data_IF_160312835995
#
_entry.id   IF_160312835995
#
_cell.length_a   1.000
_cell.length_b   1.000
_cell.length_c   1.000
_cell.angle_alpha   90.00
_cell.angle_beta   90.00
_cell.angle_gamma   90.00
#
_symmetry.space_group_name_H-M   'P 1'
#
loop_
_entity.id
_entity.type
_entity.pdbx_description
1 polymer ?
#
# COMPACT_ATOMS: atom_id res chain seq x y z
N UNK A 1 -8.11 -10.95 4.28
CA UNK A 1 -7.49 -9.69 5.19
C UNK A 1 -7.84 -9.38 6.17
N UNK A 2 -7.11 -9.34 7.29
CA UNK A 2 -6.66 -8.67 8.47
C UNK A 2 -5.91 -7.30 8.38
N UNK A 3 -6.57 -6.20 8.56
CA UNK A 3 -5.81 -5.09 8.98
C UNK A 3 -5.25 -5.16 10.37
N UNK A 4 -4.13 -4.96 10.99
CA UNK A 4 -3.96 -5.31 11.77
C UNK A 4 -3.34 -3.92 12.90
N UNK A 5 -3.64 -3.28 12.07
CA UNK A 5 -2.88 -1.74 12.58
C UNK A 5 -3.40 -0.67 11.54
N UNK A 6 -3.80 0.94 12.10
CA UNK A 6 -3.68 1.84 11.35
C UNK A 6 -3.22 3.11 12.75
N UNK A 7 -2.11 3.48 11.96
CA UNK A 7 -1.40 4.67 13.16
C UNK A 7 -1.33 6.27 11.91
N UNK A 8 -1.73 7.22 12.37
CA UNK A 8 -1.64 8.02 11.53
C UNK A 8 -1.25 9.28 12.29
N UNK A 9 -0.56 10.23 11.48
CA UNK A 9 0.17 11.28 11.99
C UNK A 9 -0.39 12.58 11.53
N UNK A 10 0.21 13.51 11.52
CA UNK A 10 -0.27 14.86 11.29
C UNK A 10 -0.19 14.71 9.68
N UNK A 11 0.80 14.06 8.91
CA UNK A 11 1.29 14.11 7.70
C UNK A 11 1.37 12.63 6.81
N UNK A 12 0.98 11.74 7.57
CA UNK A 12 1.55 10.20 7.37
C UNK A 12 0.45 9.54 7.89
N UNK A 13 -0.33 8.51 6.97
CA UNK A 13 -0.92 7.48 7.56
C UNK A 13 -0.46 6.00 7.33
N UNK A 14 -0.08 5.18 8.00
CA UNK A 14 0.71 3.74 8.31
C UNK A 14 -0.57 2.69 8.15
N UNK A 15 -0.52 1.66 7.58
CA UNK A 15 -1.58 0.85 7.76
C UNK A 15 -0.30 -0.45 7.77
N UNK A 16 -0.98 -1.27 8.43
CA UNK A 16 -0.41 -2.73 8.84
C UNK A 16 -0.94 -3.67 8.37
N UNK A 17 -0.87 -4.50 7.77
CA UNK A 17 -1.90 -5.79 7.38
C UNK A 17 -1.14 -6.91 7.02
N UNK A 18 -1.95 -8.03 7.50
CA UNK A 18 -1.08 -9.54 6.70
C UNK A 18 -1.81 -10.02 5.50
N UNK A 19 -0.89 -10.97 4.65
CA UNK A 19 -1.70 -10.98 3.04
C UNK A 19 -0.89 -12.53 3.12
N UNK A 20 -1.61 -13.20 2.31
CA UNK A 20 -1.24 -14.76 1.71
C UNK A 20 -0.30 -14.54 0.81
N UNK A 21 0.62 -15.17 0.76
CA UNK A 21 1.96 -15.52 -0.14
C UNK A 21 1.49 -15.84 -1.40
N UNK A 22 0.20 -17.00 -2.07
CA UNK A 22 -0.11 -16.97 -2.50
C UNK A 22 -0.69 -16.29 -3.73
N UNK A 23 -1.44 -14.82 -3.26
CA UNK A 23 -2.28 -14.19 -3.71
C UNK A 23 -1.63 -13.04 -5.00
N UNK A 24 -2.69 -13.34 -5.92
CA UNK A 24 -2.32 -12.47 -7.41
C UNK A 24 -1.86 -11.51 -7.00
N UNK A 25 -0.31 -10.92 -8.20
CA UNK A 25 0.31 -9.66 -8.14
C UNK A 25 -1.06 -8.53 -8.30
N UNK A 26 -2.09 -8.62 -9.12
CA UNK A 26 -2.84 -7.40 -9.60
C UNK A 26 -4.22 -7.09 -8.55
N UNK A 27 -4.20 -8.71 -7.81
CA UNK A 27 -5.11 -8.47 -6.95
C UNK A 27 -4.73 -7.52 -5.07
N UNK A 28 -3.56 -8.11 -5.47
CA UNK A 28 -2.19 -7.39 -4.23
C UNK A 28 -2.22 -5.68 -4.37
N UNK A 29 -2.03 -5.38 -5.97
CA UNK A 29 -2.19 -4.18 -6.31
C UNK A 29 -3.46 -3.24 -5.62
N UNK A 30 -4.45 -3.82 -6.40
CA UNK A 30 -5.82 -3.39 -5.97
C UNK A 30 -5.91 -3.30 -4.58
N UNK A 31 -5.59 -4.23 -3.98
CA UNK A 31 -5.72 -4.10 -2.27
C UNK A 31 -4.97 -3.10 -1.55
N UNK A 32 -3.55 -2.56 -2.11
CA UNK A 32 -2.69 -1.71 -1.64
C UNK A 32 -3.64 -0.56 -1.80
N UNK A 33 -3.93 -0.02 -3.36
CA UNK A 33 -4.64 0.88 -3.57
C UNK A 33 -6.12 1.44 -3.11
N UNK A 34 -6.62 0.66 -2.41
CA UNK A 34 -7.99 0.29 -2.17
C UNK A 34 -8.14 0.71 -0.63
N UNK A 35 -6.72 0.25 0.12
CA UNK A 35 -6.35 0.70 1.66
C UNK A 35 -5.31 1.96 1.62
N UNK A 36 -5.35 2.40 0.83
CA UNK A 36 -4.41 3.45 0.86
C UNK A 36 -5.82 5.08 0.60
N UNK A 37 -6.39 4.61 -0.01
CA UNK A 37 -8.02 5.07 -0.56
C UNK A 37 -8.97 5.55 1.34
N UNK A 38 -8.93 4.33 1.47
CA UNK A 38 -9.97 4.38 3.04
C UNK A 38 -8.83 4.66 3.87
N UNK A 39 -7.86 4.66 3.90
CA UNK A 39 -6.63 5.52 5.09
C UNK A 39 -6.88 6.94 5.17
N UNK A 40 -6.41 7.92 3.60
CA UNK A 40 -6.68 8.49 3.25
C UNK A 40 -8.29 9.08 3.13
N UNK A 41 -9.47 8.75 3.12
CA UNK A 41 -10.97 9.06 3.67
C UNK A 41 -10.71 8.84 5.06
N UNK A 42 -10.60 8.62 5.73
CA UNK A 42 -10.64 8.20 6.62
C UNK A 42 -9.35 9.16 8.37
N UNK A 43 -8.45 9.54 7.21
CA UNK A 43 -7.54 10.76 8.31
C UNK A 43 -8.55 11.65 8.81
N UNK A 44 -8.22 12.35 9.97
CA UNK A 44 -8.91 13.73 10.56
C UNK A 44 -8.89 14.31 9.31
N UNK A 45 -7.28 14.75 9.11
CA UNK A 45 -6.99 16.03 7.72
C UNK A 45 -6.43 15.51 6.66
N UNK A 46 -7.33 14.73 6.08
CA UNK A 46 -6.83 14.31 4.52
C UNK A 46 -5.98 15.44 3.65
N UNK A 47 -6.08 16.71 3.86
CA UNK A 47 -5.74 17.56 2.92
C UNK A 47 -4.08 18.03 3.59
N UNK A 48 -3.81 17.58 4.76
CA UNK A 48 -2.41 17.56 5.34
C UNK A 48 -1.80 16.38 5.12
N UNK A 49 -2.51 14.93 4.79
CA UNK A 49 -1.27 13.86 4.46
C UNK A 49 -0.63 14.12 3.06
N UNK A 50 0.73 13.58 3.37
CA UNK A 50 2.09 14.02 2.03
C UNK A 50 2.08 12.80 2.06
N UNK A 51 2.30 11.68 2.36
CA UNK A 51 2.23 10.30 2.32
C UNK A 51 1.43 9.27 2.98
N UNK A 52 1.61 8.40 2.11
CA UNK A 52 0.66 7.24 2.43
C UNK A 52 1.31 5.87 2.51
N UNK A 53 1.36 5.14 3.71
CA UNK A 53 2.39 3.93 3.75
C UNK A 53 1.70 2.70 4.21
N UNK A 54 1.85 1.26 3.68
CA UNK A 54 1.55 0.12 3.54
C UNK A 54 2.69 -0.41 4.44
N UNK A 55 2.73 -1.25 5.39
CA UNK A 55 3.21 -2.39 5.90
C UNK A 55 2.80 -3.66 5.92
N UNK A 56 3.38 -4.40 4.40
CA UNK A 56 2.80 -5.68 4.43
C UNK A 56 3.38 -6.48 5.24
N UNK A 57 2.87 -7.54 5.72
CA UNK A 57 3.48 -8.33 6.53
C UNK A 57 3.10 -10.15 5.59
N UNK A 58 3.63 -10.57 4.37
CA UNK A 58 3.87 -12.31 4.07
C UNK A 58 3.53 -12.94 5.19
N UNK A 59 3.01 -14.19 5.25
CA UNK A 59 2.79 -15.14 6.26
C UNK A 59 3.94 -15.92 6.60
N UNK A 60 4.89 -15.80 5.27
CA UNK A 60 6.23 -16.61 5.22
C UNK A 60 7.48 -15.85 6.46
N UNK A 61 6.71 -14.70 6.69
CA UNK A 61 7.33 -13.80 7.23
C UNK A 61 7.78 -12.43 6.96
N UNK A 62 7.98 -12.40 5.23
CA UNK A 62 8.56 -11.51 5.24
C UNK A 62 8.08 -10.01 4.75
N UNK A 63 8.60 -8.96 4.72
CA UNK A 63 8.00 -7.73 4.93
C UNK A 63 8.36 -6.71 3.58
N UNK A 64 7.32 -6.09 3.15
CA UNK A 64 7.68 -4.65 2.38
C UNK A 64 6.56 -3.59 2.64
N UNK A 65 7.34 -2.48 2.89
CA UNK A 65 7.17 -1.11 2.65
C UNK A 65 6.83 -0.67 1.51
N UNK A 66 5.63 -0.17 1.36
CA UNK A 66 5.03 0.38 0.32
C UNK A 66 4.47 1.67 0.57
N UNK A 67 4.99 2.39 -0.42
CA UNK A 67 4.33 3.94 0.16
C UNK A 67 4.05 4.92 -1.33
N UNK A 68 2.94 5.77 -1.50
CA UNK A 68 2.64 6.48 -2.22
C UNK A 68 2.55 7.97 -1.53
N UNK A 69 2.36 8.75 -2.77
CA UNK A 69 1.80 10.30 -2.44
C UNK A 69 0.22 10.30 -2.89
N UNK A 70 -0.57 10.48 -2.08
CA UNK A 70 -2.15 10.80 -2.27
C UNK A 70 -2.88 11.28 -3.48
N UNK A 71 -2.08 11.84 -4.29
CA UNK A 71 -2.24 12.56 -5.88
C UNK A 71 -2.06 11.07 -6.69
N UNK A 72 -1.20 10.27 -6.45
CA UNK A 72 -1.19 9.11 -7.27
C UNK A 72 -2.04 8.33 -6.82
N UNK A 73 -2.19 7.95 -5.76
CA UNK A 73 -3.66 6.89 -5.18
C UNK A 73 -4.57 7.13 -6.13
N UNK A 74 -5.27 8.39 -6.05
CA UNK A 74 -6.48 9.36 -6.63
C UNK A 74 -5.91 9.34 -7.99
N UNK A 75 -5.25 9.08 -8.75
CA UNK A 75 -5.43 9.21 -9.97
C UNK A 75 -5.78 7.44 -10.57
N UNK A 76 -5.04 6.50 -9.60
CA UNK A 76 -5.55 5.52 -10.39
C UNK A 76 -6.90 5.10 -9.82
N UNK A 77 -7.17 5.53 -8.84
CA UNK A 77 -8.86 5.59 -8.56
C UNK A 77 -9.80 5.49 -9.80
N UNK A 78 -9.78 7.15 -10.05
CA UNK A 78 -10.24 8.24 -10.85
C UNK A 78 -9.72 7.50 -12.63
N UNK A 79 -9.11 6.28 -12.44
CA UNK A 79 -8.81 5.53 -13.96
C UNK A 79 -8.10 6.21 -14.67
N UNK A 80 -6.96 7.51 -14.14
CA UNK A 80 -6.67 8.13 -15.19
C UNK A 80 -5.05 7.40 -15.04
N UNK A 81 -4.43 6.71 -14.08
CA UNK A 81 -3.50 5.61 -14.75
C UNK A 81 -4.11 4.56 -14.32
N UNK A 82 -3.48 3.24 -14.99
CA UNK A 82 -3.54 1.62 -14.95
C UNK A 82 -2.59 1.23 -14.11
N UNK A 83 -3.14 -0.22 -13.26
CA UNK A 83 -2.65 -0.97 -12.24
C UNK A 83 -1.02 -0.96 -12.67
N UNK A 84 -0.38 -0.90 -13.97
CA UNK A 84 1.29 -1.03 -13.94
C UNK A 84 1.41 0.60 -13.70
N UNK A 85 1.00 1.53 -14.50
CA UNK A 85 1.70 2.69 -14.06
C UNK A 85 1.36 3.07 -12.66
N UNK A 86 0.29 2.46 -11.94
CA UNK A 86 0.17 2.65 -10.48
C UNK A 86 1.48 2.25 -9.96
N UNK A 87 2.32 0.97 -9.68
CA UNK A 87 2.96 -0.01 -9.46
C UNK A 87 4.21 0.55 -10.15
N UNK A 88 4.26 1.02 -10.91
CA UNK A 88 6.11 2.09 -11.19
C UNK A 88 5.90 3.03 -10.07
N UNK A 89 4.84 3.57 -9.73
CA UNK A 89 5.36 5.00 -8.67
C UNK A 89 4.94 4.87 -7.44
N UNK A 90 4.98 3.50 -7.26
CA UNK A 90 4.65 2.96 -6.03
C UNK A 90 6.56 3.31 -5.23
N UNK A 91 6.86 3.59 -4.41
CA UNK A 91 7.89 3.29 -3.53
C UNK A 91 8.09 2.18 -2.81
N UNK A 92 8.48 0.56 -3.05
CA UNK A 92 8.50 -0.46 -2.39
C UNK A 92 10.37 -0.60 -2.21
N UNK A 93 9.91 -0.98 -0.37
CA UNK A 93 11.08 -1.27 0.20
C UNK A 93 10.86 -2.50 1.31
N UNK A 94 12.14 -3.36 0.61
CA UNK A 94 11.92 -4.18 1.66
C UNK A 94 12.40 -4.22 2.91
N UNK A 95 11.24 -4.56 3.55
CA UNK A 95 11.87 -4.69 5.16
C UNK A 95 12.57 -5.64 5.68
N UNK A 96 12.44 -7.01 4.83
CA UNK A 96 13.22 -8.23 5.54
C UNK A 96 14.02 -8.68 4.23
N UNK A 97 14.16 -9.79 3.55
CA UNK A 97 15.15 -10.64 2.76
C UNK A 97 14.36 -10.55 1.06
N UNK A 98 13.16 -10.19 1.64
CA UNK A 98 11.84 -9.90 0.35
C UNK A 98 11.32 -11.60 0.49
N UNK A 99 10.05 -11.01 -0.17
CA UNK A 99 9.21 -12.58 -0.33
C UNK A 99 10.00 -13.34 -1.68
N UNK A 100 9.72 -14.49 -1.16
CA UNK A 100 10.81 -15.67 -1.80
C UNK A 100 9.94 -15.76 -3.64
N UNK A 101 9.08 -14.98 -3.24
CA UNK A 101 8.05 -15.39 -4.78
C UNK A 101 7.81 -14.39 -5.80
N UNK A 102 8.59 -13.18 -6.19
CA UNK A 102 8.76 -12.18 -6.68
C UNK A 102 10.21 -12.58 -7.24
N UNK A 103 10.55 -13.44 -7.63
CA UNK A 103 11.51 -13.84 -8.77
C UNK A 103 10.56 -13.55 -10.21
N UNK A 104 11.43 -12.61 -10.84
CA UNK A 104 10.71 -11.30 -11.97
C UNK A 104 10.30 -12.35 -13.02
#
# INVERSE_FOLDING_TARGET
MAVTGTETTDTSVTITYTQPVTDDPEDVYATWAYLFSTALESAPNPDQIETLIIICNFEDGEKVRVSSDPQTVKKFLDGEIDAWEFLYKLDMEPLTKGPLIWEG
#
